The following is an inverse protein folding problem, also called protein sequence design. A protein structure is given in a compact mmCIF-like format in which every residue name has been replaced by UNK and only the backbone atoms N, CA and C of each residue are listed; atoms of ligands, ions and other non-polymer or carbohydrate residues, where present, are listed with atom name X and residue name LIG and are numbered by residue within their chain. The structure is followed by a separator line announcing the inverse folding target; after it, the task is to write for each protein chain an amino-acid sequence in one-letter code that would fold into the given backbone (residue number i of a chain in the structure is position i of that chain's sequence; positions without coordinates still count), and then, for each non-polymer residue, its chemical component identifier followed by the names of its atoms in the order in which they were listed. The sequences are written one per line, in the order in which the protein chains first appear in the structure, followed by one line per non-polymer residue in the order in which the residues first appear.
data_IF_967229826233
#
_entry.id   IF_967229826233
#
_cell.length_a   1.000
_cell.length_b   1.000
_cell.length_c   1.000
_cell.angle_alpha   90.00
_cell.angle_beta   90.00
_cell.angle_gamma   90.00
#
_symmetry.space_group_name_H-M   'P 1'
#
loop_
_entity.id
_entity.type
_entity.pdbx_description
1 polymer ?
#
# COMPACT_ATOMS: atom_id res chain seq x y z
N UNK A 1 -5.05 1.76 15.35
CA UNK A 1 -6.13 2.39 14.26
C UNK A 1 -6.73 1.48 14.23
N UNK A 2 -6.20 0.26 12.66
CA UNK A 2 -6.95 -0.53 12.38
C UNK A 2 -7.79 -1.42 12.70
N UNK A 3 -7.37 -2.33 13.82
CA UNK A 3 -7.64 -3.17 14.96
C UNK A 3 -8.63 -2.89 15.79
N UNK A 4 -8.64 -1.02 16.24
CA UNK A 4 -9.96 -0.68 17.27
C UNK A 4 -11.33 -0.40 16.29
N UNK A 5 -10.77 -0.21 14.70
CA UNK A 5 -11.83 -0.15 14.11
C UNK A 5 -12.93 -0.99 13.53
N UNK A 6 -11.85 -2.47 13.84
CA UNK A 6 -12.48 -3.82 13.32
C UNK A 6 -13.27 -4.30 14.67
N UNK A 7 -12.55 -3.44 16.17
CA UNK A 7 -13.04 -4.35 16.97
C UNK A 7 -14.41 -3.41 17.78
N UNK A 8 -14.85 -2.25 16.90
CA UNK A 8 -16.20 -1.51 17.21
C UNK A 8 -16.88 -1.92 16.07
N UNK A 9 -16.57 -2.42 14.86
CA UNK A 9 -17.57 -3.14 13.87
C UNK A 9 -18.20 -4.66 14.10
N UNK A 10 -17.23 -5.35 15.13
CA UNK A 10 -17.40 -6.57 15.09
C UNK A 10 -18.51 -6.99 15.90
N UNK A 11 -19.02 -7.94 14.91
CA UNK A 11 -20.52 -8.43 15.50
C UNK A 11 -21.65 -7.60 15.01
N UNK A 12 -21.76 -6.80 14.42
CA UNK A 12 -22.57 -5.49 13.84
C UNK A 12 -22.99 -6.00 12.27
N UNK A 13 -22.84 -6.73 11.67
CA UNK A 13 -22.88 -7.59 10.75
C UNK A 13 -23.99 -9.09 10.52
N UNK A 14 -25.07 -9.17 10.01
CA UNK A 14 -26.19 -10.64 10.57
C UNK A 14 -25.37 -11.27 9.31
N UNK A 15 -24.54 -10.80 8.33
CA UNK A 15 -23.98 -12.05 7.10
C UNK A 15 -22.77 -12.30 7.31
N UNK A 16 -22.38 -11.98 8.50
CA UNK A 16 -20.69 -12.60 9.08
C UNK A 16 -20.05 -11.84 8.73
N UNK A 17 -20.13 -10.74 7.91
CA UNK A 17 -18.84 -9.98 7.43
C UNK A 17 -18.83 -8.69 8.67
N UNK A 18 -17.18 -8.45 9.03
CA UNK A 18 -17.11 -7.38 9.60
C UNK A 18 -17.66 -5.99 9.35
N UNK A 19 -17.45 -5.52 8.11
CA UNK A 19 -18.53 -4.47 7.50
C UNK A 19 -19.37 -4.80 6.40
N UNK A 20 -20.68 -3.70 6.40
CA UNK A 20 -21.09 -4.15 5.55
C UNK A 20 -20.60 -2.87 4.09
N UNK A 21 -20.13 -3.79 3.29
CA UNK A 21 -19.68 -2.94 2.29
C UNK A 21 -20.74 -2.94 0.68
N UNK A 22 -20.70 -2.04 0.37
CA UNK A 22 -21.79 -1.71 -0.54
C UNK A 22 -21.22 -2.02 -1.70
N UNK A 23 -21.71 -2.10 -3.00
CA UNK A 23 -21.41 -3.05 -3.91
C UNK A 23 -20.06 -2.33 -4.61
N UNK A 24 -19.30 -2.86 -5.73
CA UNK A 24 -18.29 -1.85 -6.27
C UNK A 24 -18.82 -0.34 -7.41
N UNK A 25 -20.43 -1.37 -7.60
CA UNK A 25 -20.76 -0.02 -8.53
C UNK A 25 -21.25 1.05 -7.78
N UNK A 26 -21.80 1.11 -6.42
CA UNK A 26 -22.40 2.00 -5.82
C UNK A 26 -20.98 2.60 -4.92
N UNK A 27 -19.48 1.64 -4.55
CA UNK A 27 -18.95 2.02 -3.87
C UNK A 27 -18.12 3.29 -5.10
N UNK A 28 -18.26 3.65 -6.23
CA UNK A 28 -17.78 3.85 -7.13
C UNK A 28 -19.18 4.95 -7.78
N UNK A 29 -19.78 5.40 -7.55
CA UNK A 29 -20.57 6.52 -7.22
C UNK A 29 -20.49 7.26 -5.93
N UNK A 30 -20.15 6.88 -4.86
CA UNK A 30 -20.07 7.71 -3.64
C UNK A 30 -18.74 8.36 -4.00
N UNK A 31 -17.52 7.52 -4.30
CA UNK A 31 -16.38 8.31 -4.26
C UNK A 31 -16.37 8.90 -5.53
N UNK A 32 -16.92 8.95 -6.99
CA UNK A 32 -17.39 9.93 -7.88
C UNK A 32 -17.66 11.24 -7.06
N UNK A 33 -18.93 11.27 -6.97
CA UNK A 33 -19.42 12.09 -5.99
C UNK A 33 -18.61 12.83 -4.73
N UNK A 34 -17.58 12.17 -3.92
CA UNK A 34 -16.74 12.71 -2.89
C UNK A 34 -15.58 13.59 -3.71
N UNK A 35 -15.33 12.71 -4.65
CA UNK A 35 -14.53 13.84 -5.40
C UNK A 35 -14.48 15.02 -6.22
N UNK A 36 -15.99 15.06 -6.37
CA UNK A 36 -16.80 16.64 -7.06
C UNK A 36 -16.53 17.57 -5.74
N UNK A 37 -16.80 16.96 -4.57
CA UNK A 37 -16.84 18.19 -3.33
C UNK A 37 -15.48 18.27 -2.92
N UNK A 38 -14.70 17.06 -3.05
CA UNK A 38 -13.41 17.56 -3.00
C UNK A 38 -12.39 18.76 -3.92
N UNK A 39 -13.07 18.48 -4.96
CA UNK A 39 -13.05 19.59 -5.98
C UNK A 39 -11.15 18.88 -6.61
N UNK A 40 -11.34 17.21 -6.71
CA UNK A 40 -10.27 16.64 -7.67
C UNK A 40 -10.63 16.42 -9.07
N UNK A 41 -9.29 17.09 -9.67
CA UNK A 41 -9.46 16.72 -11.11
C UNK A 41 -9.54 15.54 -11.88
N UNK A 42 -9.29 14.31 -10.89
CA UNK A 42 -9.15 13.42 -11.23
C UNK A 42 -10.52 12.42 -10.95
N UNK A 43 -11.27 11.49 -11.35
CA UNK A 43 -12.45 10.92 -10.98
C UNK A 43 -11.29 9.57 -9.91
N UNK A 44 -12.21 9.84 -9.42
CA UNK A 44 -11.99 8.92 -8.01
C UNK A 44 -12.75 7.50 -8.32
N UNK A 45 -11.92 6.24 -8.08
CA UNK A 45 -12.43 5.03 -8.22
C UNK A 45 -12.56 4.04 -7.30
N UNK A 46 -12.65 3.05 -7.09
CA UNK A 46 -12.23 2.12 -6.27
C UNK A 46 -10.69 1.55 -6.75
N UNK A 47 -10.56 1.55 -7.98
CA UNK A 47 -9.32 0.66 -8.57
C UNK A 47 -8.55 1.76 -8.48
N UNK A 48 -8.29 3.37 -8.45
CA UNK A 48 -7.74 4.28 -8.55
C UNK A 48 -7.02 4.89 -6.89
N UNK A 49 -8.50 4.47 -5.82
CA UNK A 49 -7.49 4.32 -4.73
C UNK A 49 -6.49 3.27 -4.77
N UNK A 50 -6.87 1.69 -4.96
CA UNK A 50 -6.51 0.54 -4.90
C UNK A 50 -4.41 1.19 -5.47
N UNK A 51 -4.69 1.29 -6.28
CA UNK A 51 -3.33 1.86 -6.94
C UNK A 51 -2.78 2.91 -6.18
N UNK A 52 -3.29 3.84 -5.76
CA UNK A 52 -2.61 5.17 -5.15
C UNK A 52 -2.29 4.64 -4.09
N UNK A 53 -3.14 3.29 -3.08
CA UNK A 53 -2.48 2.71 -1.95
C UNK A 53 -1.12 2.11 -2.41
N UNK A 54 -0.98 0.94 -3.23
CA UNK A 54 0.01 0.39 -3.64
C UNK A 54 1.01 1.37 -3.87
N UNK A 55 1.16 2.46 -4.31
CA UNK A 55 2.27 2.97 -5.19
C UNK A 55 2.45 4.53 -3.80
N UNK A 56 1.59 4.23 -3.38
CA UNK A 56 2.05 6.11 -2.55
C UNK A 56 2.08 5.30 -1.20
N UNK A 57 1.38 4.29 -0.17
CA UNK A 57 1.60 4.12 0.83
C UNK A 57 2.40 2.20 0.79
N UNK A 58 2.41 1.64 0.23
CA UNK A 58 3.26 0.47 0.54
C UNK A 58 4.60 0.66 -0.03
N UNK A 59 4.80 0.69 -1.56
CA UNK A 59 5.76 0.66 -2.69
C UNK A 59 6.76 1.96 -2.06
N UNK A 60 6.25 3.22 -1.81
CA UNK A 60 6.91 4.15 -1.35
C UNK A 60 7.74 3.90 -0.09
N UNK A 61 7.22 3.78 1.15
CA UNK A 61 7.68 2.96 2.48
C UNK A 61 8.48 1.60 2.26
N UNK A 62 8.87 1.37 1.45
CA UNK A 62 9.46 0.27 0.92
C UNK A 62 8.95 -1.41 0.94
N UNK A 63 7.62 -1.36 1.03
CA UNK A 63 7.41 -2.80 1.01
C UNK A 63 7.60 -3.63 0.22
N UNK A 64 8.46 -4.96 -0.11
CA UNK A 64 8.43 -5.39 -1.45
C UNK A 64 7.29 -5.27 -2.53
N UNK A 65 7.56 -5.86 -3.70
CA UNK A 65 6.65 -6.04 -4.48
C UNK A 65 5.75 -7.30 -4.73
N UNK A 66 6.20 -7.85 -4.02
CA UNK A 66 5.97 -9.80 -4.18
C UNK A 66 4.64 -9.44 -2.89
N UNK A 67 5.29 -8.95 -1.33
CA UNK A 67 4.15 -8.76 -0.51
C UNK A 67 2.95 -7.60 -0.84
N UNK A 68 3.50 -6.48 -1.57
CA UNK A 68 2.21 -6.10 -2.43
C UNK A 68 1.25 -6.46 -3.04
N UNK A 69 1.71 -7.27 -4.51
CA UNK A 69 1.29 -8.14 -5.49
C UNK A 69 0.01 -9.38 -4.43
N UNK A 70 0.84 -9.83 -3.19
CA UNK A 70 -0.31 -10.58 -2.67
C UNK A 70 -1.31 -9.88 -1.70
N UNK A 71 -0.97 -9.10 -1.14
CA UNK A 71 -2.15 -8.23 -0.44
C UNK A 71 -3.26 -7.17 -1.37
N UNK A 72 -2.97 -7.31 -2.40
CA UNK A 72 -3.78 -6.87 -3.49
C UNK A 72 -4.28 -8.29 -4.62
N UNK A 73 -4.02 -9.18 -3.79
CA UNK A 73 -4.82 -10.61 -4.39
C UNK A 73 -4.20 -10.69 -6.18
N UNK A 74 -3.19 -10.17 -6.51
CA UNK A 74 -2.90 -10.57 -7.75
C UNK A 74 -2.01 -12.03 -8.42
N UNK A 75 -2.68 -12.87 -8.80
CA UNK A 75 -1.65 -13.96 -9.23
C UNK A 75 -0.53 -13.90 -10.07
N UNK A 76 -0.53 -13.09 -10.58
CA UNK A 76 0.65 -12.43 -11.49
C UNK A 76 1.30 -11.32 -10.73
N UNK A 77 2.65 -11.22 -10.70
CA UNK A 77 3.43 -10.45 -10.34
C UNK A 77 3.76 -8.99 -11.10
N UNK A 78 3.32 -9.52 -12.40
CA UNK A 78 3.32 -8.20 -13.62
C UNK A 78 2.41 -7.95 -13.43
N UNK A 79 1.00 -7.79 -12.99
CA UNK A 79 0.24 -7.03 -12.99
C UNK A 79 0.33 -5.55 -11.67
N UNK A 80 1.37 -6.24 -10.57
CA UNK A 80 1.79 -5.37 -9.88
C UNK A 80 2.98 -4.28 -10.28
N UNK A 81 4.25 -4.91 -11.35
CA UNK A 81 4.92 -4.02 -11.61
C UNK A 81 4.88 -3.20 -12.89
N UNK A 82 3.82 -2.50 -13.01
CA UNK A 82 3.29 -1.43 -13.53
C UNK A 82 2.92 -0.32 -12.67
N UNK A 83 2.65 -0.65 -10.97
CA UNK A 83 3.18 0.23 -9.92
C UNK A 83 4.09 0.49 -9.59
N UNK A 84 5.39 -0.53 -10.05
CA UNK A 84 6.75 -0.70 -9.41
C UNK A 84 7.62 0.22 -10.33
N UNK A 85 7.36 1.67 -10.56
CA UNK A 85 8.35 2.36 -11.52
C UNK A 85 9.58 2.91 -10.36
N UNK A 86 10.46 2.35 -10.37
CA UNK A 86 11.85 2.61 -9.95
C UNK A 86 12.06 3.75 -10.16
N UNK A 87 11.73 5.11 -8.98
CA UNK A 87 12.51 6.58 -9.38
C UNK A 87 13.71 6.34 -8.76
N UNK A 88 14.72 7.27 -9.55
CA UNK A 88 16.14 7.52 -8.76
C UNK A 88 16.15 7.62 -6.93
N UNK A 89 15.29 8.09 -6.76
CA UNK A 89 15.03 8.34 -5.43
C UNK A 89 14.87 7.18 -4.96
N UNK A 90 14.17 5.74 -5.18
CA UNK A 90 14.39 5.07 -4.40
C UNK A 90 15.60 4.59 -4.39
N UNK A 91 16.02 3.82 -5.67
CA UNK A 91 17.13 3.60 -5.88
C UNK A 91 18.41 4.00 -4.80
N UNK A 92 18.90 5.55 -4.46
CA UNK A 92 19.57 6.29 -3.91
C UNK A 92 18.86 6.12 -2.69
N UNK A 93 17.63 6.15 -2.21
CA UNK A 93 17.41 5.76 -0.94
C UNK A 93 17.90 4.20 0.14
N UNK A 94 17.77 2.84 -0.84
CA UNK A 94 17.88 1.88 -0.76
C UNK A 94 19.04 1.31 -0.46
N UNK A 95 20.12 2.03 -1.77
CA UNK A 95 21.63 2.34 -1.48
C UNK A 95 22.37 3.05 -0.30
N UNK A 96 21.73 4.08 0.30
CA UNK A 96 22.44 4.37 1.69
C UNK A 96 21.29 3.28 2.63
N UNK A 97 20.43 2.95 2.71
CA UNK A 97 20.18 1.57 3.43
C UNK A 97 21.36 0.39 3.74
N UNK A 98 21.96 0.22 2.32
CA UNK A 98 22.80 -0.87 2.10
C UNK A 98 23.79 -0.73 2.58
N UNK A 99 24.21 0.80 2.43
CA UNK A 99 26.09 1.24 2.60
C UNK A 99 26.05 1.50 4.26
N UNK A 100 24.86 1.78 5.31
CA UNK A 100 24.86 2.07 6.39
C UNK A 100 25.35 0.34 6.96
N UNK A 101 23.93 -0.93 6.47
CA UNK A 101 24.29 -1.74 7.19
C UNK A 101 26.07 -2.59 6.84
N UNK A 102 26.85 -2.10 5.82
CA UNK A 102 27.91 -2.28 5.30
C UNK A 102 29.37 -1.56 6.29
N UNK A 103 28.25 -0.57 6.92
CA UNK A 103 29.39 0.39 7.81
C UNK A 103 29.81 -0.87 8.93
N UNK A 104 27.91 -0.85 9.30
CA UNK A 104 28.36 -1.58 10.87
C UNK A 104 28.32 -2.83 10.49
N UNK A 105 28.70 -3.81 9.53
CA UNK A 105 29.44 -5.23 9.43
C UNK A 105 30.96 -4.88 10.11
N UNK A 106 31.33 -3.84 8.95
CA UNK A 106 32.49 -3.71 8.97
C UNK A 106 33.12 -3.55 10.36
N UNK A 107 32.80 -2.08 11.05
CA UNK A 107 33.21 -2.35 12.71
C UNK A 107 32.76 -3.75 13.35
N UNK A 108 31.72 -4.06 13.28
CA UNK A 108 31.46 -5.88 14.19
C UNK A 108 32.43 -6.35 13.57
N UNK A 109 33.25 -6.72 12.24
CA UNK A 109 34.09 -7.83 12.14
C UNK A 109 35.62 -6.95 12.62
N UNK A 110 35.99 -5.34 12.55
CA UNK A 110 37.28 -4.63 13.06
C UNK A 110 37.24 -5.17 14.54
N UNK A 111 36.23 -5.34 15.55
CA UNK A 111 35.26 -5.03 16.75
C UNK A 111 36.04 -6.75 17.25
N UNK A 112 36.06 -7.47 16.52
CA UNK A 112 35.99 -9.13 16.78
C UNK A 112 37.36 -9.68 16.62
N UNK A 113 38.79 -8.37 15.84
CA UNK A 113 39.88 -8.99 15.74
C UNK A 113 40.54 -8.60 16.57
#
# INVERSE_FOLDING_TARGET
VPKRIIETYKGLSKDGHVFTVPSNGRCNTILKELGRQCGFKIRLTYHVARHTNATTVLLSHGVPIETVSRLLGHTDLKTTQIYARITNQKISSDMEILSHKLEKMEKEICDAI
#
